data_IF_948098727579
#
_entry.id   IF_948098727579
#
_cell.length_a   1.000
_cell.length_b   1.000
_cell.length_c   1.000
_cell.angle_alpha   90.00
_cell.angle_beta   90.00
_cell.angle_gamma   90.00
#
_symmetry.space_group_name_H-M   'P 1'
#
loop_
_entity.id
_entity.type
_entity.pdbx_description
1 polymer ?
#
# COMPACT_ATOMS: atom_id res chain seq x y z
N UNK A 1 -40.91 -46.53 30.77
CA UNK A 1 -41.66 -45.49 31.70
C UNK A 1 -41.47 -44.22 30.90
N UNK A 2 -41.73 -44.23 29.24
CA UNK A 2 -43.14 -43.12 29.56
C UNK A 2 -42.67 -41.68 29.37
N UNK A 3 -42.75 -41.00 28.21
CA UNK A 3 -44.55 -41.41 27.28
C UNK A 3 -43.80 -40.21 25.79
N UNK A 4 -43.96 -40.14 24.56
CA UNK A 4 -45.47 -40.03 24.32
C UNK A 4 -45.60 -38.74 23.61
N UNK A 5 -44.94 -38.62 22.26
CA UNK A 5 -45.78 -38.34 20.74
C UNK A 5 -46.11 -37.02 20.29
N UNK A 6 -45.87 -36.31 19.09
CA UNK A 6 -46.33 -36.07 17.96
C UNK A 6 -47.38 -34.92 18.04
N UNK A 7 -46.92 -34.00 16.89
CA UNK A 7 -47.92 -33.25 16.18
C UNK A 7 -49.08 -32.62 16.39
N UNK A 8 -48.97 -30.94 16.61
CA UNK A 8 -49.94 -30.42 15.23
C UNK A 8 -49.89 -28.61 14.46
N UNK A 9 -50.11 -28.46 13.76
CA UNK A 9 -49.67 -27.40 12.67
C UNK A 9 -51.26 -26.44 13.12
N UNK A 10 -50.74 -25.36 13.26
CA UNK A 10 -51.62 -23.95 12.80
C UNK A 10 -53.01 -23.45 13.75
N UNK A 11 -53.26 -21.91 13.24
CA UNK A 11 -52.53 -21.16 13.16
C UNK A 11 -54.00 -19.61 13.86
N UNK A 12 -52.95 -18.88 14.49
CA UNK A 12 -53.85 -17.69 15.41
C UNK A 12 -54.00 -16.47 14.31
N UNK A 13 -55.48 -15.40 15.07
CA UNK A 13 -56.38 -14.93 14.20
C UNK A 13 -56.15 -13.47 14.38
N UNK A 14 -56.25 -12.73 13.33
CA UNK A 14 -56.99 -11.37 13.68
C UNK A 14 -58.22 -11.26 14.00
N UNK A 15 -58.86 -9.50 14.50
CA UNK A 15 -59.43 -8.75 13.46
C UNK A 15 -59.16 -7.74 14.56
N UNK A 16 -59.84 -6.34 13.81
CA UNK A 16 -60.63 -6.01 12.37
C UNK A 16 -60.54 -4.73 11.96
N UNK A 17 -59.97 -4.27 10.11
CA UNK A 17 -61.19 -3.35 9.43
C UNK A 17 -61.42 -1.95 9.70
N UNK A 18 -60.95 -0.95 9.38
CA UNK A 18 -61.92 -0.25 8.24
C UNK A 18 -60.84 0.59 6.98
N UNK A 19 -60.90 0.34 5.78
CA UNK A 19 -62.08 0.61 4.58
C UNK A 19 -62.38 2.53 4.45
N UNK A 20 -61.81 2.69 3.24
CA UNK A 20 -62.06 3.07 1.71
C UNK A 20 -61.25 4.15 1.48
N UNK A 21 -60.46 4.02 0.04
CA UNK A 21 -61.18 4.63 -1.24
C UNK A 21 -60.24 4.43 -1.94
N UNK A 22 -60.60 3.81 -3.57
CA UNK A 22 -59.99 4.01 -5.19
C UNK A 22 -61.08 4.19 -5.82
N UNK A 23 -61.07 5.85 -6.79
CA UNK A 23 -61.05 6.49 -7.47
C UNK A 23 -60.67 5.88 -8.91
N UNK A 24 -61.49 5.26 -9.44
CA UNK A 24 -60.99 5.41 -11.47
C UNK A 24 -61.84 6.62 -12.16
N UNK A 25 -61.19 6.52 -12.94
CA UNK A 25 -61.68 8.06 -14.45
C UNK A 25 -60.86 7.34 -15.66
N UNK A 26 -61.66 6.65 -16.17
CA UNK A 26 -61.87 6.64 -17.60
C UNK A 26 -60.75 6.79 -18.60
N UNK A 27 -60.64 5.94 -19.68
CA UNK A 27 -59.79 6.34 -20.79
C UNK A 27 -60.68 7.05 -21.62
N UNK A 28 -59.97 7.64 -22.54
CA UNK A 28 -60.41 8.83 -23.78
C UNK A 28 -59.12 8.63 -25.06
N UNK A 29 -59.59 7.75 -26.04
CA UNK A 29 -58.95 7.83 -27.44
C UNK A 29 -58.76 9.28 -28.13
N UNK A 30 -57.88 9.57 -28.08
CA UNK A 30 -57.34 10.88 -28.88
C UNK A 30 -55.98 10.72 -30.01
N UNK A 31 -55.85 9.82 -31.04
CA UNK A 31 -54.90 10.27 -32.26
C UNK A 31 -54.53 11.59 -32.65
N UNK A 32 -53.37 12.25 -32.19
CA UNK A 32 -52.58 13.19 -32.88
C UNK A 32 -50.68 12.51 -33.10
N UNK A 33 -50.66 13.08 -34.24
CA UNK A 33 -49.45 12.39 -35.30
C UNK A 33 -48.52 13.31 -34.96
N UNK A 34 -47.21 12.80 -35.58
CA UNK A 34 -46.04 13.01 -35.62
C UNK A 34 -45.25 13.83 -34.79
N UNK A 35 -43.70 13.26 -35.53
CA UNK A 35 -42.35 14.12 -34.75
C UNK A 35 -41.89 13.93 -33.62
N UNK A 36 -41.13 12.65 -33.17
CA UNK A 36 -39.55 13.25 -33.03
C UNK A 36 -38.75 11.73 -33.21
N UNK A 37 -37.81 11.97 -34.09
CA UNK A 37 -36.54 11.15 -33.86
C UNK A 37 -35.91 10.93 -32.47
N UNK A 38 -36.16 9.47 -31.83
CA UNK A 38 -35.30 9.22 -31.07
C UNK A 38 -33.87 9.14 -31.39
N UNK A 39 -32.84 10.31 -31.48
CA UNK A 39 -31.60 10.37 -31.62
C UNK A 39 -30.82 9.75 -30.34
N UNK A 40 -31.03 8.59 -30.33
CA UNK A 40 -29.99 7.90 -29.22
C UNK A 40 -28.58 8.79 -29.24
N UNK A 41 -28.34 9.80 -28.80
CA UNK A 41 -26.99 10.61 -28.82
C UNK A 41 -26.00 9.16 -27.66
N UNK A 42 -25.39 8.05 -28.55
CA UNK A 42 -24.54 7.76 -28.03
C UNK A 42 -23.21 8.40 -27.83
N UNK A 43 -22.88 8.87 -26.31
CA UNK A 43 -22.01 9.89 -26.17
C UNK A 43 -20.46 8.20 -26.13
N UNK A 44 -19.89 8.89 -26.75
CA UNK A 44 -18.97 8.16 -27.68
C UNK A 44 -18.07 8.19 -26.05
N UNK A 45 -17.75 8.79 -25.62
CA UNK A 45 -17.20 9.17 -24.31
C UNK A 45 -18.11 7.95 -23.17
N UNK A 46 -18.90 7.72 -22.93
CA UNK A 46 -19.82 7.12 -22.21
C UNK A 46 -19.58 5.21 -22.66
N UNK A 47 -19.36 5.40 -23.94
CA UNK A 47 -19.14 4.11 -24.53
C UNK A 47 -17.18 3.35 -24.24
N UNK A 48 -16.40 4.10 -24.29
CA UNK A 48 -15.27 3.97 -23.88
C UNK A 48 -14.87 3.95 -22.41
N UNK A 49 -15.56 4.60 -22.01
CA UNK A 49 -15.75 4.36 -20.03
C UNK A 49 -16.49 3.20 -19.82
N UNK A 50 -17.38 2.60 -20.37
CA UNK A 50 -17.80 1.41 -20.21
C UNK A 50 -16.94 0.59 -20.72
N UNK A 51 -16.38 0.06 -21.72
CA UNK A 51 -15.43 -0.64 -22.08
C UNK A 51 -14.51 -0.60 -21.07
N UNK A 52 -13.68 0.46 -20.76
CA UNK A 52 -12.50 0.54 -19.63
C UNK A 52 -13.31 0.11 -18.54
N UNK A 53 -14.43 0.21 -18.06
CA UNK A 53 -14.78 -0.49 -16.70
C UNK A 53 -14.77 -1.88 -16.60
N UNK A 54 -14.98 -2.99 -18.00
CA UNK A 54 -14.26 -4.09 -17.62
C UNK A 54 -13.11 -4.50 -17.18
N UNK A 55 -12.43 -3.57 -16.96
CA UNK A 55 -11.14 -3.79 -16.84
C UNK A 55 -11.21 -3.71 -14.66
N UNK A 56 -11.07 -4.76 -14.79
CA UNK A 56 -10.81 -4.75 -12.87
C UNK A 56 -9.33 -4.84 -12.38
N UNK A 57 -9.21 -3.84 -11.17
CA UNK A 57 -8.11 -3.81 -10.79
C UNK A 57 -8.04 -4.72 -9.55
N UNK A 58 -6.63 -5.44 -9.77
CA UNK A 58 -6.94 -6.89 -8.89
C UNK A 58 -6.38 -6.89 -7.66
N UNK A 59 -6.00 -5.37 -7.48
CA UNK A 59 -5.45 -4.75 -5.89
C UNK A 59 -6.64 -4.22 -4.94
N UNK A 60 -7.51 -3.54 -5.84
CA UNK A 60 -9.13 -3.15 -5.35
C UNK A 60 -9.88 -3.78 -5.65
N UNK A 61 -10.17 -5.05 -6.51
CA UNK A 61 -11.16 -5.48 -6.61
C UNK A 61 -12.34 -4.79 -7.55
N UNK A 62 -12.17 -3.42 -7.97
CA UNK A 62 -13.02 -2.53 -8.48
C UNK A 62 -12.85 -1.85 -9.87
N UNK A 63 -13.14 -1.63 -10.59
CA UNK A 63 -13.21 -1.06 -12.18
C UNK A 63 -11.99 0.07 -12.27
N UNK A 64 -10.92 -0.02 -12.87
CA UNK A 64 -10.29 1.64 -13.62
C UNK A 64 -11.02 2.56 -13.84
N UNK A 65 -12.04 2.68 -13.57
CA UNK A 65 -12.88 4.09 -14.15
C UNK A 65 -13.29 4.78 -12.76
N UNK A 66 -13.86 3.56 -12.17
CA UNK A 66 -14.51 3.82 -10.39
C UNK A 66 -12.87 4.13 -9.70
N UNK A 67 -12.17 3.46 -9.90
CA UNK A 67 -11.19 3.79 -8.96
C UNK A 67 -10.22 4.97 -9.96
N UNK A 68 -10.91 5.75 -10.54
CA UNK A 68 -10.83 7.06 -11.29
C UNK A 68 -9.06 7.08 -11.92
N UNK A 69 -8.42 6.07 -12.25
CA UNK A 69 -7.50 5.84 -13.36
C UNK A 69 -7.41 6.39 -14.36
N UNK A 70 -7.94 6.67 -15.25
CA UNK A 70 -8.91 7.11 -16.53
C UNK A 70 -8.50 8.34 -16.01
N UNK A 71 -7.75 9.47 -16.89
CA UNK A 71 -7.23 10.66 -17.06
C UNK A 71 -7.49 11.05 -18.88
N UNK A 72 -7.59 12.51 -19.24
CA UNK A 72 -6.92 12.98 -19.96
C UNK A 72 -7.94 12.33 -21.21
N UNK A 73 -8.75 11.75 -21.09
CA UNK A 73 -9.91 11.09 -22.49
C UNK A 73 -10.64 11.98 -23.06
N UNK A 74 -9.18 11.96 -24.16
CA UNK A 74 -9.94 12.81 -25.43
C UNK A 74 -10.38 11.79 -26.93
N UNK A 75 -11.05 12.12 -27.40
CA UNK A 75 -11.78 11.47 -28.39
C UNK A 75 -12.15 12.48 -30.25
N UNK A 76 -11.71 11.48 -30.87
CA UNK A 76 -11.54 12.69 -32.02
C UNK A 76 -12.52 11.62 -33.28
N UNK A 77 -13.69 11.61 -33.06
CA UNK A 77 -14.59 10.88 -33.63
C UNK A 77 -14.77 10.76 -34.95
N UNK A 78 -14.95 11.55 -35.85
CA UNK A 78 -14.13 11.71 -36.72
C UNK A 78 -12.94 10.62 -37.54
N UNK A 79 -12.23 10.90 -36.84
CA UNK A 79 -10.88 10.20 -37.39
C UNK A 79 -10.54 8.85 -36.55
N UNK A 80 -11.66 8.79 -35.86
CA UNK A 80 -11.43 6.94 -34.85
C UNK A 80 -10.57 6.97 -33.72
N UNK A 81 -10.34 8.06 -33.23
CA UNK A 81 -9.11 8.26 -32.47
C UNK A 81 -9.66 8.10 -31.22
N UNK A 82 -9.01 7.53 -30.82
CA UNK A 82 -9.30 7.49 -29.22
C UNK A 82 -7.93 7.50 -28.21
N UNK A 83 -7.56 8.45 -26.88
CA UNK A 83 -6.40 9.27 -26.35
C UNK A 83 -6.82 8.89 -24.84
N UNK A 84 -6.53 8.59 -23.94
CA UNK A 84 -6.47 8.53 -22.55
C UNK A 84 -5.31 8.24 -21.89
N UNK A 85 -5.34 8.69 -20.44
CA UNK A 85 -4.10 8.43 -19.78
C UNK A 85 -4.56 7.55 -18.43
N UNK A 86 -3.65 6.50 -18.32
CA UNK A 86 -4.12 5.84 -17.08
C UNK A 86 -3.11 6.21 -16.27
N UNK A 87 -3.83 6.60 -15.22
CA UNK A 87 -2.52 7.03 -14.17
C UNK A 87 -2.87 5.95 -12.89
N UNK A 88 -1.81 5.34 -12.42
CA UNK A 88 -1.70 4.01 -11.15
C UNK A 88 -1.21 5.17 -10.23
N UNK A 89 -1.99 4.33 -9.06
CA UNK A 89 -1.80 4.81 -7.53
C UNK A 89 -0.37 4.82 -6.79
N UNK A 90 1.05 4.02 -7.99
CA UNK A 90 2.01 4.00 -7.59
C UNK A 90 3.18 3.88 -9.01
N UNK A 91 3.84 3.92 -9.03
CA UNK A 91 5.47 3.85 -10.49
C UNK A 91 5.63 2.25 -10.06
N UNK A 92 5.97 2.05 -9.29
CA UNK A 92 6.15 0.53 -9.33
C UNK A 92 5.03 -0.32 -9.53
N UNK A 93 4.02 -0.40 -10.10
CA UNK A 93 2.96 -1.01 -10.20
C UNK A 93 3.08 -2.09 -11.56
N UNK A 94 3.17 -3.66 -10.71
CA UNK A 94 3.58 -4.55 -11.46
C UNK A 94 2.67 -4.91 -12.93
N UNK A 95 1.41 -4.52 -12.54
CA UNK A 95 0.36 -4.92 -13.82
C UNK A 95 0.28 -3.55 -14.61
N UNK A 96 1.57 -2.15 -14.82
CA UNK A 96 1.21 -1.53 -15.59
C UNK A 96 1.25 -2.22 -17.23
N UNK A 97 2.13 -2.89 -17.68
CA UNK A 97 2.27 -3.91 -19.09
C UNK A 97 1.04 -4.63 -19.46
N UNK A 98 0.15 -4.95 -18.57
CA UNK A 98 -1.24 -5.65 -18.67
C UNK A 98 -2.47 -4.65 -18.70
N UNK A 99 -2.28 -3.85 -17.81
CA UNK A 99 -3.27 -2.60 -17.77
C UNK A 99 -3.41 -1.83 -19.33
N UNK A 100 -2.13 -1.62 -19.80
CA UNK A 100 -2.12 -0.87 -20.82
C UNK A 100 -2.59 -1.60 -22.32
N UNK A 101 -1.92 -3.07 -21.90
CA UNK A 101 -2.79 -4.17 -23.55
C UNK A 101 -3.98 -4.36 -23.09
N UNK A 102 -5.13 -4.88 -21.89
CA UNK A 102 -5.64 -4.64 -22.07
C UNK A 102 -7.19 -3.71 -22.27
N UNK A 103 -6.48 -2.48 -22.13
CA UNK A 103 -7.09 -0.97 -22.48
C UNK A 103 -7.08 -0.99 -23.72
N UNK A 104 -6.11 -1.10 -24.60
CA UNK A 104 -6.02 -0.78 -25.85
C UNK A 104 -7.13 -2.31 -26.84
N UNK A 105 -6.71 -3.16 -26.08
CA UNK A 105 -7.85 -4.90 -26.51
C UNK A 105 -9.07 -4.06 -26.72
N UNK A 106 -9.48 -3.46 -25.25
CA UNK A 106 -11.03 -3.61 -24.85
C UNK A 106 -11.37 -2.42 -25.52
N UNK A 107 -10.24 -1.29 -25.52
CA UNK A 107 -11.38 -0.17 -26.55
C UNK A 107 -11.22 -0.38 -27.90
N UNK A 108 -10.53 -1.03 -28.52
CA UNK A 108 -10.11 -1.57 -29.93
C UNK A 108 -11.41 -2.41 -30.94
N UNK A 109 -11.78 -2.63 -29.47
CA UNK A 109 -13.27 -3.52 -29.93
C UNK A 109 -14.25 -2.62 -30.38
N UNK A 110 -14.49 -1.36 -30.04
CA UNK A 110 -15.36 -0.29 -30.21
C UNK A 110 -15.67 -0.03 -31.84
N UNK A 111 -16.58 -0.51 -32.39
CA UNK A 111 -16.87 -0.36 -34.09
C UNK A 111 -16.29 0.76 -34.82
N UNK A 112 -16.27 2.21 -34.17
CA UNK A 112 -15.87 2.97 -34.66
C UNK A 112 -14.43 3.54 -34.20
N UNK A 113 -13.59 2.81 -33.34
CA UNK A 113 -12.39 2.92 -33.18
C UNK A 113 -11.32 2.30 -34.44
N UNK A 114 -10.52 3.29 -34.76
CA UNK A 114 -9.16 3.07 -35.62
C UNK A 114 -8.01 2.88 -34.99
N UNK A 115 -7.66 4.03 -34.18
CA UNK A 115 -6.56 4.04 -33.21
C UNK A 115 -6.63 4.28 -31.94
N UNK A 116 -5.72 3.65 -30.93
CA UNK A 116 -5.60 3.81 -29.98
C UNK A 116 -4.03 4.25 -29.12
N UNK A 117 -4.53 5.39 -28.18
CA UNK A 117 -3.29 5.69 -27.61
C UNK A 117 -3.31 5.96 -26.06
N UNK A 118 -2.89 4.87 -25.59
CA UNK A 118 -3.04 4.62 -23.82
C UNK A 118 -1.30 5.17 -23.71
N UNK A 119 -1.63 6.39 -22.72
CA UNK A 119 -0.18 6.79 -21.54
C UNK A 119 -0.51 6.41 -20.69
N UNK A 120 0.49 5.48 -20.22
CA UNK A 120 0.77 5.00 -18.61
C UNK A 120 1.54 6.32 -17.73
N UNK A 121 0.83 6.62 -17.01
CA UNK A 121 1.53 7.69 -15.69
C UNK A 121 1.31 6.64 -14.15
N UNK A 122 1.49 7.96 -13.13
CA UNK A 122 1.24 7.21 -12.17
C UNK A 122 1.55 8.69 -11.12
N UNK A 123 0.38 8.49 -10.26
CA UNK A 123 0.09 9.62 -9.09
C UNK A 123 1.86 9.67 -8.02
N UNK A 124 2.70 10.53 -8.33
CA UNK A 124 3.66 10.81 -7.53
C UNK A 124 2.53 10.72 -5.57
N UNK A 125 2.91 9.73 -5.00
CA UNK A 125 2.52 9.25 -3.65
C UNK A 125 2.26 10.64 -3.13
N UNK A 126 1.49 11.40 -2.66
CA UNK A 126 1.11 12.26 -1.71
C UNK A 126 1.57 11.89 -0.12
N UNK A 127 2.61 12.63 0.61
CA UNK A 127 2.26 11.14 1.95
C UNK A 127 1.24 11.99 2.53
N UNK A 128 0.46 11.17 3.15
CA UNK A 128 -1.04 11.50 3.50
C UNK A 128 -0.63 12.65 4.84
N UNK A 129 0.40 12.37 5.54
CA UNK A 129 0.55 13.09 6.61
C UNK A 129 2.20 14.05 6.72
N UNK A 130 1.66 14.60 5.31
CA UNK A 130 3.16 15.46 4.80
C UNK A 130 3.38 17.38 6.09
N UNK A 131 2.16 17.66 6.16
CA UNK A 131 1.90 18.87 7.13
C UNK A 131 2.54 18.45 8.64
N UNK A 132 2.66 17.31 9.38
CA UNK A 132 2.86 17.16 10.46
C UNK A 132 4.18 16.29 10.35
N UNK A 133 4.89 16.16 9.66
CA UNK A 133 6.13 15.06 9.34
C UNK A 133 7.28 16.10 9.54
N UNK A 134 8.38 15.47 9.67
CA UNK A 134 10.01 15.97 9.84
C UNK A 134 9.95 16.58 8.51
N UNK A 135 11.01 17.51 7.98
CA UNK A 135 11.48 17.88 7.03
C UNK A 135 11.48 17.15 5.57
N UNK A 136 12.84 15.72 6.01
CA UNK A 136 13.72 15.20 5.44
C UNK A 136 12.52 13.94 4.80
N UNK A 137 11.21 14.03 5.88
CA UNK A 137 10.02 12.80 5.25
C UNK A 137 8.96 13.34 4.73
N UNK A 138 8.73 14.45 4.38
CA UNK A 138 7.55 15.24 4.15
C UNK A 138 7.62 14.69 2.75
N UNK A 139 8.65 14.38 1.66
CA UNK A 139 8.62 14.17 0.24
C UNK A 139 8.15 12.61 -0.02
N UNK A 140 8.49 11.79 1.32
CA UNK A 140 8.62 10.28 1.24
C UNK A 140 7.00 9.58 1.12
N UNK A 141 6.58 8.87 0.24
CA UNK A 141 5.67 8.45 -0.11
C UNK A 141 4.80 7.86 1.01
N UNK A 142 6.32 6.53 0.76
CA UNK A 142 5.37 5.21 1.78
C UNK A 142 6.90 4.77 2.58
N UNK A 143 6.44 4.44 3.69
CA UNK A 143 7.63 3.77 4.62
C UNK A 143 7.31 2.67 4.70
N UNK A 144 8.57 1.52 4.50
CA UNK A 144 8.29 0.72 4.96
C UNK A 144 8.96 -0.02 5.94
N UNK A 145 8.80 -0.34 7.24
CA UNK A 145 9.62 -0.89 8.00
C UNK A 145 10.32 -2.21 7.84
N UNK A 146 10.95 -2.55 8.17
CA UNK A 146 11.60 -4.28 7.85
C UNK A 146 12.07 -4.77 9.37
N UNK A 147 11.29 -5.64 10.27
CA UNK A 147 11.21 -5.77 11.42
C UNK A 147 11.81 -7.42 11.59
N UNK A 148 12.34 -7.51 12.90
CA UNK A 148 12.39 -9.00 13.38
C UNK A 148 12.52 -8.53 14.85
N UNK A 149 11.36 -9.85 15.17
CA UNK A 149 11.62 -9.78 17.15
C UNK A 149 12.83 -10.44 17.39
N UNK A 150 13.71 -11.34 16.81
CA UNK A 150 14.72 -11.69 16.98
C UNK A 150 16.24 -11.22 16.04
N UNK A 151 16.91 -11.30 16.59
CA UNK A 151 18.21 -10.77 16.05
C UNK A 151 19.41 -12.27 15.09
N UNK A 152 19.39 -11.90 13.66
CA UNK A 152 20.30 -13.26 13.11
C UNK A 152 19.27 -14.17 11.96
N UNK A 153 18.21 -13.48 11.85
CA UNK A 153 16.86 -14.36 11.14
C UNK A 153 16.91 -13.65 9.68
N UNK A 154 17.88 -12.59 9.26
CA UNK A 154 18.43 -12.80 7.66
C UNK A 154 17.08 -10.86 7.78
N UNK A 155 16.90 -10.44 8.87
CA UNK A 155 16.39 -8.99 8.45
C UNK A 155 16.91 -8.04 7.46
N UNK A 156 18.20 -8.07 7.63
CA UNK A 156 18.82 -6.57 6.45
C UNK A 156 19.16 -7.35 4.99
N UNK A 157 19.07 -8.98 5.37
CA UNK A 157 18.93 -9.40 4.08
C UNK A 157 17.86 -8.78 3.07
N UNK A 158 16.57 -8.69 4.04
CA UNK A 158 15.40 -9.01 3.54
C UNK A 158 14.92 -7.52 3.10
N UNK A 159 15.78 -6.38 4.00
CA UNK A 159 15.43 -4.86 3.80
C UNK A 159 15.96 -4.47 2.83
N UNK A 160 17.83 -5.06 2.58
CA UNK A 160 18.35 -4.75 1.55
C UNK A 160 17.89 -5.09 -0.10
N UNK A 161 17.48 -6.28 -0.09
CA UNK A 161 16.72 -7.04 -1.38
C UNK A 161 15.43 -6.27 -1.77
N UNK A 162 14.66 -6.75 -1.28
CA UNK A 162 13.25 -5.50 -1.18
C UNK A 162 13.14 -3.87 -1.72
N UNK A 163 14.49 -2.68 -0.80
CA UNK A 163 14.82 -2.02 -1.08
C UNK A 163 15.10 -1.97 -2.83
N UNK A 164 16.18 -2.96 -3.16
CA UNK A 164 16.22 -3.31 -4.75
C UNK A 164 15.57 -3.88 -5.70
N UNK A 165 14.71 -4.75 -5.10
CA UNK A 165 13.57 -4.84 -5.73
C UNK A 165 12.22 -3.79 -6.69
N UNK A 166 12.46 -3.03 -5.47
CA UNK A 166 11.25 -1.90 -5.41
C UNK A 166 11.97 -1.06 -6.56
N UNK A 167 13.24 -0.83 -6.59
CA UNK A 167 13.57 0.14 -7.06
C UNK A 167 14.13 -0.59 -8.48
N UNK A 168 13.99 -1.99 -8.70
CA UNK A 168 14.21 -2.52 -10.23
C UNK A 168 12.77 -2.66 -10.63
N UNK A 169 11.65 -2.34 -9.58
CA UNK A 169 10.64 -2.04 -10.20
C UNK A 169 9.97 -0.50 -10.97
N UNK A 170 10.94 0.35 -10.68
CA UNK A 170 10.73 1.62 -11.67
C UNK A 170 10.77 2.57 -10.24
N UNK A 171 10.64 2.66 -9.06
CA UNK A 171 10.39 3.63 -7.98
C UNK A 171 11.45 3.73 -7.81
N UNK A 172 11.17 5.33 -7.06
CA UNK A 172 12.53 5.78 -6.23
C UNK A 172 13.21 5.70 -4.86
N UNK A 173 13.35 4.51 -4.90
CA UNK A 173 14.26 4.12 -2.96
C UNK A 173 15.17 4.59 -2.33
N UNK A 174 14.56 4.78 -0.90
CA UNK A 174 15.60 5.07 0.01
C UNK A 174 15.51 3.59 0.89
N UNK A 175 16.70 3.35 1.38
CA UNK A 175 16.96 2.72 2.65
C UNK A 175 17.81 2.93 3.83
N UNK A 176 17.05 2.94 4.75
CA UNK A 176 17.69 3.24 6.09
C UNK A 176 18.15 2.25 7.07
N UNK A 177 18.95 2.12 7.10
CA UNK A 177 19.72 1.18 8.38
C UNK A 177 19.73 2.00 9.78
N UNK A 178 18.72 1.33 10.63
CA UNK A 178 18.69 1.69 11.78
C UNK A 178 18.94 1.18 13.06
N UNK A 179 19.86 0.05 12.41
CA UNK A 179 20.46 -1.19 13.51
C UNK A 179 22.36 -0.28 13.74
N UNK A 180 22.19 0.75 15.01
CA UNK A 180 23.31 1.10 14.97
C UNK A 180 24.40 0.35 15.91
N UNK A 181 24.09 -0.73 15.95
CA UNK A 181 25.07 -1.97 17.59
C UNK A 181 25.69 -2.57 16.37
N UNK A 182 24.90 -2.96 15.23
CA UNK A 182 25.15 -4.03 14.56
C UNK A 182 24.91 -3.47 12.79
N UNK A 183 25.21 -2.93 12.70
CA UNK A 183 25.04 -2.07 10.72
C UNK A 183 25.52 -2.94 10.10
N UNK A 184 24.84 -3.65 8.72
CA UNK A 184 24.81 -4.57 7.89
C UNK A 184 24.83 -3.90 6.54
N UNK A 185 23.98 -3.26 6.34
CA UNK A 185 24.31 -2.66 5.47
C UNK A 185 25.64 -1.60 4.26
N UNK A 186 26.93 -1.57 5.26
CA UNK A 186 28.07 -1.06 4.46
C UNK A 186 28.57 -2.37 4.25
N UNK A 187 28.28 -3.40 4.79
CA UNK A 187 28.64 -4.98 4.91
C UNK A 187 27.81 -5.63 2.65
N UNK A 188 26.79 -5.40 2.69
CA UNK A 188 25.94 -5.57 1.95
C UNK A 188 25.69 -4.84 0.74
N UNK A 189 26.26 -3.85 0.66
CA UNK A 189 26.09 -3.09 -0.51
C UNK A 189 27.66 -2.43 -0.16
N UNK A 190 28.29 -2.03 -1.79
CA UNK A 190 29.71 -1.36 -2.12
C UNK A 190 29.35 -0.28 -2.86
N UNK A 191 28.95 1.02 -2.04
CA UNK A 191 28.98 2.43 -2.71
C UNK A 191 30.25 2.99 -2.97
N UNK A 192 30.38 3.30 -3.67
CA UNK A 192 32.28 4.43 -4.27
C UNK A 192 32.49 5.09 -2.92
N UNK A 193 31.79 5.89 -2.26
CA UNK A 193 31.28 6.82 -1.16
C UNK A 193 30.93 5.99 -0.01
N UNK A 194 31.72 6.01 1.36
CA UNK A 194 31.37 5.23 2.27
C UNK A 194 31.02 5.70 3.73
N UNK A 195 31.35 6.96 3.31
CA UNK A 195 31.27 7.76 4.58
C UNK A 195 29.55 8.77 4.39
N UNK A 196 29.25 9.14 5.06
CA UNK A 196 27.74 10.34 5.50
C UNK A 196 28.65 11.36 5.42
N UNK A 197 28.56 11.99 3.96
CA UNK A 197 28.27 13.86 3.99
C UNK A 197 27.30 14.58 4.58
N UNK A 198 28.05 15.66 4.99
CA UNK A 198 27.52 16.88 5.23
C UNK A 198 27.36 17.86 4.75
N UNK A 199 26.13 18.67 4.58
CA UNK A 199 25.79 19.21 3.37
C UNK A 199 26.12 20.89 4.40
N UNK A 200 27.12 21.53 3.84
CA UNK A 200 27.82 22.46 4.64
C UNK A 200 27.15 24.10 4.94
N UNK A 201 26.19 23.99 3.89
CA UNK A 201 24.98 25.06 4.07
C UNK A 201 23.82 25.06 4.70
N UNK A 202 23.21 23.79 4.57
CA UNK A 202 21.82 23.20 5.30
C UNK A 202 22.39 22.54 6.38
N UNK A 203 23.10 22.06 6.92
CA UNK A 203 23.51 20.87 7.97
C UNK A 203 22.72 19.81 7.82
N UNK A 204 21.99 19.37 6.83
CA UNK A 204 21.89 18.47 6.50
C UNK A 204 22.54 17.00 5.89
N UNK A 205 22.09 15.69 6.08
CA UNK A 205 22.94 14.37 5.54
C UNK A 205 22.78 14.58 4.02
N UNK A 206 23.60 14.27 3.42
CA UNK A 206 23.77 13.82 1.50
C UNK A 206 23.40 12.39 2.02
N UNK A 207 22.52 11.63 1.30
CA UNK A 207 22.70 9.92 1.54
C UNK A 207 23.49 9.75 0.20
N UNK A 208 24.34 8.32 0.88
CA UNK A 208 25.15 7.70 -0.12
C UNK A 208 24.16 7.45 -1.39
N UNK A 209 24.83 6.85 -2.42
CA UNK A 209 23.75 6.05 -3.51
C UNK A 209 24.29 5.09 -4.40
N UNK A 210 24.05 3.99 -3.87
CA UNK A 210 24.20 2.46 -4.86
C UNK A 210 23.51 2.42 -5.71
N UNK A 211 23.69 1.68 -7.25
CA UNK A 211 22.43 1.44 -7.79
C UNK A 211 21.42 1.67 -8.38
N UNK A 212 20.80 3.34 -8.12
CA UNK A 212 20.07 4.10 -8.11
C UNK A 212 19.07 3.85 -6.56
N UNK A 213 19.38 3.35 -5.63
CA UNK A 213 19.25 3.49 -4.25
C UNK A 213 20.00 4.40 -3.38
N UNK A 214 19.31 4.97 -2.55
CA UNK A 214 19.70 6.28 -1.64
C UNK A 214 19.76 5.54 -0.44
N UNK A 215 21.30 5.29 0.09
CA UNK A 215 21.46 4.76 1.32
C UNK A 215 21.99 5.41 2.63
N UNK A 216 21.48 5.06 3.95
CA UNK A 216 22.07 5.93 5.27
C UNK A 216 21.98 4.64 6.05
N UNK A 217 23.12 4.72 6.34
CA UNK A 217 23.44 3.53 7.56
C UNK A 217 24.66 4.38 9.06
N UNK A 218 24.59 4.38 10.21
CA UNK A 218 25.23 4.65 10.56
C UNK A 218 26.83 4.15 10.86
N UNK A 219 26.81 2.71 10.20
CA UNK A 219 28.05 2.18 9.65
C UNK A 219 28.49 2.74 8.68
N UNK A 220 28.28 4.19 7.96
CA UNK A 220 28.90 4.93 6.72
C UNK A 220 29.38 6.34 7.60
N UNK A 221 28.96 6.59 9.24
CA UNK A 221 29.42 7.77 9.61
C UNK A 221 31.00 8.01 10.14
N UNK A 222 31.93 7.15 9.53
CA UNK A 222 33.18 7.08 9.98
C UNK A 222 33.77 6.90 11.35
N UNK A 223 34.87 6.11 11.60
CA UNK A 223 35.65 6.12 12.59
C UNK A 223 34.74 6.23 14.48
N UNK A 224 35.04 4.95 14.66
CA UNK A 224 34.72 4.60 16.10
C UNK A 224 33.03 3.90 16.30
N UNK A 225 33.33 2.90 17.05
CA UNK A 225 32.07 2.44 17.53
C UNK A 225 32.43 3.02 19.53
N UNK A 226 32.05 4.43 19.17
CA UNK A 226 31.39 4.53 20.45
C UNK A 226 30.48 4.22 21.19
N UNK A 227 30.95 3.87 22.46
CA UNK A 227 29.79 3.40 23.40
C UNK A 227 28.58 4.01 23.61
N UNK A 228 27.38 4.52 22.83
CA UNK A 228 26.44 5.34 22.95
C UNK A 228 25.84 5.07 23.82
N UNK A 229 25.33 5.51 24.82
CA UNK A 229 23.99 4.92 25.62
C UNK A 229 22.77 5.43 25.05
N UNK A 230 21.71 4.48 25.76
CA UNK A 230 20.24 3.89 24.46
C UNK A 230 19.63 5.64 24.22
N UNK A 231 19.85 6.42 25.00
CA UNK A 231 19.03 7.83 24.67
C UNK A 231 19.81 8.86 23.84
N UNK A 232 21.31 8.54 23.29
CA UNK A 232 22.41 9.18 22.15
C UNK A 232 22.10 8.31 20.64
N UNK A 233 21.88 6.97 20.79
CA UNK A 233 21.56 6.45 19.88
C UNK A 233 19.86 6.48 19.00
N UNK A 234 19.12 6.76 20.21
CA UNK A 234 17.66 7.32 19.42
C UNK A 234 17.67 8.78 18.83
N UNK A 235 18.86 10.06 19.36
CA UNK A 235 18.94 10.43 19.40
C UNK A 235 19.59 10.72 17.83
N UNK A 236 20.59 9.89 17.70
CA UNK A 236 21.21 10.00 16.56
C UNK A 236 20.43 9.24 15.03
N UNK A 237 20.02 8.11 15.57
CA UNK A 237 18.81 7.29 14.65
C UNK A 237 18.12 8.63 13.91
N UNK A 238 17.55 9.71 15.28
CA UNK A 238 16.13 10.81 14.59
C UNK A 238 17.08 11.17 13.93
N UNK A 239 18.20 11.91 14.00
CA UNK A 239 18.80 12.46 13.10
C UNK A 239 18.75 12.26 11.88
N UNK A 240 19.76 10.89 12.15
CA UNK A 240 20.07 10.69 10.33
C UNK A 240 18.76 10.10 9.30
N UNK A 241 17.60 9.66 10.02
CA UNK A 241 16.26 9.77 9.70
C UNK A 241 15.46 11.17 9.25
N UNK A 242 15.63 12.68 9.88
CA UNK A 242 14.98 13.22 9.66
C UNK A 242 15.80 14.51 9.20
N UNK A 243 17.24 13.99 9.03
CA UNK A 243 17.74 15.53 8.53
C UNK A 243 18.62 14.94 7.29
N UNK A 244 18.55 13.84 6.92
CA UNK A 244 18.44 13.47 5.59
C UNK A 244 18.25 14.35 4.29
N UNK A 245 18.52 14.53 3.79
CA UNK A 245 17.94 14.67 2.23
C UNK A 245 18.10 13.70 0.83
N UNK A 246 16.71 12.84 1.52
CA UNK A 246 15.93 11.97 0.80
C UNK A 246 15.62 12.20 -0.47
N UNK A 247 15.29 13.36 -0.27
CA UNK A 247 14.57 14.02 -2.04
C UNK A 247 13.66 13.46 -1.93
N UNK A 248 12.79 13.18 -3.03
CA UNK A 248 11.49 12.34 -3.66
C UNK A 248 11.66 11.17 -4.16
N UNK A 249 10.92 10.66 -2.52
CA UNK A 249 11.06 9.04 -2.50
C UNK A 249 9.48 8.07 -2.82
N UNK A 250 9.72 7.04 -3.24
CA UNK A 250 7.95 6.49 -3.86
C UNK A 250 7.91 5.54 -2.21
N UNK A 251 9.38 4.89 -2.01
CA UNK A 251 9.97 3.83 -0.53
C UNK A 251 10.56 4.28 -0.05
N UNK A 252 10.39 4.01 1.26
CA UNK A 252 11.81 4.64 2.20
C UNK A 252 11.80 3.45 3.27
N UNK A 253 12.80 2.22 2.83
CA UNK A 253 12.39 0.75 3.78
C UNK A 253 13.49 0.91 5.31
N UNK A 254 13.23 0.90 6.10
CA UNK A 254 13.84 1.00 7.16
C UNK A 254 13.93 -0.07 7.98
N UNK A 255 15.53 -0.67 7.83
CA UNK A 255 15.74 -1.84 8.50
C UNK A 255 15.77 -1.57 9.88
N UNK A 256 15.03 -2.08 10.69
CA UNK A 256 14.64 -2.02 12.16
C UNK A 256 15.62 -2.68 13.05
N UNK A 257 16.08 -2.16 14.22
CA UNK A 257 17.19 -2.90 15.08
C UNK A 257 16.26 -3.91 15.51
N UNK A 258 17.09 -4.91 16.00
CA UNK A 258 16.69 -6.51 16.33
C UNK A 258 15.44 -6.26 17.79
N UNK A 259 14.65 -6.99 17.86
CA UNK A 259 13.96 -7.25 18.75
C UNK A 259 12.49 -6.39 19.23
N UNK A 260 11.84 -6.16 20.54
CA UNK A 260 10.98 -4.85 20.54
C UNK A 260 11.35 -4.14 21.50
N UNK A 261 12.53 -3.59 21.62
CA UNK A 261 13.32 -2.88 22.75
C UNK A 261 12.69 -1.18 22.67
N UNK A 262 13.28 -0.41 23.26
CA UNK A 262 12.69 1.73 23.46
C UNK A 262 13.14 1.75 21.95
N UNK A 263 14.42 1.17 20.90
CA UNK A 263 14.80 2.07 20.28
C UNK A 263 13.60 2.15 19.07
N UNK A 264 12.96 0.63 18.47
CA UNK A 264 11.96 0.30 17.51
C UNK A 264 10.75 1.18 18.14
N UNK A 265 10.46 1.22 19.09
CA UNK A 265 9.38 2.01 19.80
C UNK A 265 9.26 3.29 19.50
N UNK A 266 10.68 4.08 19.57
CA UNK A 266 10.80 5.44 19.69
C UNK A 266 11.04 5.68 18.34
N UNK A 267 11.51 4.92 17.03
CA UNK A 267 11.68 4.82 15.70
C UNK A 267 9.80 4.98 15.22
N UNK A 268 9.09 4.16 16.19
CA UNK A 268 7.74 4.10 15.54
C UNK A 268 7.20 5.37 15.57
N UNK A 269 7.57 5.66 17.15
CA UNK A 269 6.73 7.44 17.35
C UNK A 269 7.13 8.17 16.34
N UNK A 270 8.23 8.63 15.93
CA UNK A 270 8.74 9.32 14.92
C UNK A 270 8.41 9.31 13.61
N UNK A 271 8.14 8.14 13.57
CA UNK A 271 7.67 8.23 11.78
C UNK A 271 6.39 7.10 11.32
N UNK A 272 5.74 8.23 10.88
CA UNK A 272 4.19 7.39 10.10
C UNK A 272 4.73 6.05 9.18
N UNK A 273 4.40 4.41 9.83
CA UNK A 273 5.11 3.66 8.88
C UNK A 273 3.59 3.22 7.60
N UNK A 274 3.81 3.42 7.22
CA UNK A 274 2.81 2.88 6.24
C UNK A 274 2.44 1.46 6.15
N UNK A 275 3.89 0.74 6.29
CA UNK A 275 3.58 -0.81 5.62
C UNK A 275 4.73 -1.54 7.05
N UNK A 276 4.48 -2.51 7.19
CA UNK A 276 5.95 -3.49 8.10
C UNK A 276 5.86 -4.60 7.70
N UNK A 277 6.95 -5.17 7.45
CA UNK A 277 7.41 -6.89 7.14
C UNK A 277 8.34 -7.47 8.16
N UNK A 278 7.49 -8.31 8.60
CA UNK A 278 7.89 -9.25 9.37
C UNK A 278 8.81 -9.95 8.67
N UNK A 279 10.09 -10.56 9.38
CA UNK A 279 11.27 -11.50 9.03
C UNK A 279 11.22 -12.55 10.55
N UNK A 280 10.88 -13.63 10.02
CA UNK A 280 10.78 -14.45 11.29
C UNK A 280 11.65 -16.29 10.57
N UNK A 281 11.60 -16.84 11.30
CA UNK A 281 12.05 -18.31 11.24
C UNK A 281 10.73 -19.71 11.58
N UNK A 282 10.61 -20.55 11.02
CA UNK A 282 9.62 -21.83 11.37
C UNK A 282 9.63 -22.63 12.49
N UNK A 283 11.05 -21.54 13.41
CA UNK A 283 10.90 -22.43 15.24
C UNK A 283 9.82 -21.99 15.84
N UNK A 284 9.31 -22.83 16.76
CA UNK A 284 8.22 -22.59 17.97
C UNK A 284 8.64 -21.47 18.97
N UNK A 285 9.49 -21.04 18.69
CA UNK A 285 9.87 -19.97 19.95
C UNK A 285 10.14 -18.52 18.83
N UNK A 286 10.02 -18.50 17.47
CA UNK A 286 10.38 -17.76 16.87
C UNK A 286 8.86 -17.13 16.52
N UNK A 287 7.97 -18.17 16.87
CA UNK A 287 6.33 -17.56 16.65
C UNK A 287 6.21 -16.87 18.00
N UNK A 288 6.57 -17.26 18.99
CA UNK A 288 5.87 -15.98 20.20
C UNK A 288 6.50 -14.49 19.67
N UNK A 289 7.63 -14.41 19.13
CA UNK A 289 8.70 -13.16 18.71
C UNK A 289 7.66 -12.78 17.38
N UNK A 290 7.22 -13.10 16.16
CA UNK A 290 6.25 -12.65 15.58
C UNK A 290 4.62 -12.26 15.99
N UNK A 291 4.68 -13.08 17.27
CA UNK A 291 2.85 -12.53 18.23
C UNK A 291 3.49 -11.38 18.89
N UNK A 292 4.69 -11.22 19.33
CA UNK A 292 4.82 -9.51 20.09
C UNK A 292 5.31 -8.66 18.86
N UNK A 293 5.69 -8.90 17.73
CA UNK A 293 6.19 -7.99 16.73
C UNK A 293 4.52 -7.43 16.39
N UNK A 294 3.41 -8.38 15.46
CA UNK A 294 2.68 -7.92 15.60
C UNK A 294 1.76 -7.26 16.66
N UNK A 295 1.69 -7.38 18.16
CA UNK A 295 0.94 -6.95 18.97
C UNK A 295 1.36 -5.33 19.37
N UNK A 296 2.86 -5.21 18.58
CA UNK A 296 3.51 -3.83 18.99
C UNK A 296 2.73 -3.11 17.34
N UNK A 297 2.89 -3.49 16.56
CA UNK A 297 2.58 -2.54 15.62
C UNK A 297 1.23 -2.66 15.27
N UNK A 298 0.16 -3.67 15.62
CA UNK A 298 -1.19 -3.40 15.91
C UNK A 298 -1.84 -2.31 16.63
N UNK A 299 -1.29 -2.08 17.69
CA UNK A 299 -1.05 -0.96 18.83
C UNK A 299 -1.41 0.32 18.05
N UNK A 300 -0.30 0.38 17.18
CA UNK A 300 0.09 0.96 16.34
C UNK A 300 -0.39 1.87 15.31
N UNK A 301 -1.84 0.57 15.45
CA UNK A 301 -2.72 0.72 13.94
C UNK A 301 -2.18 0.52 12.32
N UNK A 302 -1.02 -0.34 13.07
CA UNK A 302 -0.38 -0.05 11.14
C UNK A 302 -0.95 -2.18 10.45
N UNK A 303 -0.77 -1.83 9.15
CA UNK A 303 -1.37 -2.78 8.75
C UNK A 303 0.30 -4.01 8.40
N UNK A 304 0.48 -5.04 8.58
CA UNK A 304 1.49 -6.17 8.54
C UNK A 304 1.28 -6.63 7.18
N UNK A 305 2.33 -6.50 6.45
CA UNK A 305 2.49 -6.66 4.93
C UNK A 305 2.61 -8.47 4.85
N UNK A 306 3.64 -8.75 5.29
CA UNK A 306 4.30 -10.32 4.82
C UNK A 306 5.05 -10.57 5.79
N UNK A 307 4.81 -11.88 6.59
CA UNK A 307 5.89 -12.70 7.53
C UNK A 307 6.86 -13.45 6.25
N UNK A 308 8.21 -13.32 6.40
CA UNK A 308 9.39 -13.96 5.79
C UNK A 308 10.04 -15.00 6.75
N UNK A 309 10.27 -16.38 6.10
CA UNK A 309 10.31 -17.67 6.59
C UNK A 309 11.55 -17.74 6.10
N UNK A 310 12.73 -18.07 6.49
CA UNK A 310 13.62 -18.61 6.19
C UNK A 310 13.65 -19.93 6.03
N UNK A 311 13.71 -20.97 5.72
CA UNK A 311 13.83 -22.45 5.55
C UNK A 311 12.49 -23.14 4.94
N UNK A 312 12.98 -23.61 3.55
CA UNK A 312 11.96 -24.48 2.97
C UNK A 312 11.68 -25.96 3.13
N UNK A 313 11.29 -26.23 4.02
CA UNK A 313 10.79 -27.72 4.79
C UNK A 313 9.45 -27.41 5.94
N UNK A 314 8.66 -29.06 5.22
CA UNK A 314 7.30 -28.95 5.45
C UNK A 314 6.48 -28.59 6.84
N UNK A 315 7.75 -27.94 7.99
CA UNK A 315 7.10 -27.40 8.99
C UNK A 315 6.72 -25.78 9.02
N UNK A 316 6.98 -25.16 7.77
CA UNK A 316 6.31 -23.70 6.98
C UNK A 316 5.07 -23.66 6.85
N UNK A 317 3.79 -25.20 7.04
CA UNK A 317 2.76 -24.88 6.43
C UNK A 317 2.13 -24.98 8.04
N UNK A 318 2.42 -25.72 8.85
CA UNK A 318 1.67 -25.48 10.26
C UNK A 318 1.62 -23.94 10.80
N UNK A 319 3.47 -23.49 10.48
CA UNK A 319 3.09 -22.30 11.32
C UNK A 319 2.56 -21.11 10.18
N UNK A 320 1.98 -21.29 8.84
CA UNK A 320 1.76 -20.13 7.87
C UNK A 320 0.41 -20.17 8.29
N UNK A 321 -0.71 -21.61 8.98
CA UNK A 321 -1.92 -21.98 9.32
C UNK A 321 -1.70 -20.80 10.40
N UNK A 322 -0.99 -21.02 11.38
CA UNK A 322 -1.09 -20.72 12.69
C UNK A 322 -1.07 -19.03 12.93
N UNK A 323 -0.25 -18.32 11.86
CA UNK A 323 0.22 -16.96 11.57
C UNK A 323 -1.23 -16.38 10.99
N UNK A 324 -1.63 -17.16 9.85
CA UNK A 324 -2.83 -16.49 9.37
C UNK A 324 -4.01 -16.58 10.23
N UNK A 325 -4.31 -17.20 11.39
CA UNK A 325 -4.83 -17.84 11.77
C UNK A 325 -5.37 -17.15 13.52
N UNK A 326 -4.13 -16.92 13.84
CA UNK A 326 -3.85 -16.28 14.97
C UNK A 326 -3.68 -14.71 14.63
N UNK A 327 -3.09 -13.90 13.76
CA UNK A 327 -3.00 -12.68 13.56
C UNK A 327 -3.66 -12.04 12.32
N UNK A 328 -3.78 -13.17 11.51
CA UNK A 328 -4.87 -11.82 10.02
C UNK A 328 -4.10 -11.90 8.81
N UNK A 329 -2.67 -12.22 9.00
CA UNK A 329 -1.37 -11.49 8.12
C UNK A 329 -1.86 -12.91 6.79
N UNK A 330 -2.41 -12.18 6.04
CA UNK A 330 -2.76 -12.95 4.89
C UNK A 330 -1.74 -13.84 3.80
N UNK A 331 -0.22 -12.83 3.47
CA UNK A 331 0.80 -13.16 2.87
C UNK A 331 2.16 -13.22 3.63
N UNK A 332 2.13 -14.56 3.32
CA UNK A 332 3.44 -15.38 3.66
C UNK A 332 4.12 -15.59 2.76
N UNK A 333 5.90 -15.85 2.76
CA UNK A 333 6.87 -15.73 1.68
C UNK A 333 7.77 -16.94 2.81
N UNK A 334 8.22 -17.90 1.88
CA UNK A 334 9.15 -18.67 2.19
C UNK A 334 10.37 -18.49 1.48
N UNK A 335 11.63 -18.19 1.90
CA UNK A 335 12.54 -17.66 1.67
C UNK A 335 13.67 -18.82 1.98
N UNK A 336 14.11 -19.40 0.78
CA UNK A 336 15.07 -20.69 0.67
C UNK A 336 16.46 -20.13 1.37
N UNK A 337 16.94 -21.17 2.10
CA UNK A 337 18.43 -20.50 2.45
C UNK A 337 19.49 -20.87 1.31
N UNK A 338 20.03 -20.11 0.56
CA UNK A 338 20.95 -20.36 -0.76
C UNK A 338 22.44 -20.05 -0.15
N UNK A 339 23.19 -20.80 -0.57
CA UNK A 339 24.38 -20.07 -0.46
C UNK A 339 24.50 -18.89 -1.54
N UNK A 340 23.95 -18.63 -2.76
CA UNK A 340 24.02 -17.41 -3.41
C UNK A 340 23.74 -16.20 -2.36
N UNK A 341 22.07 -16.49 -1.82
CA UNK A 341 21.63 -15.65 -1.12
C UNK A 341 22.55 -15.05 0.37
N UNK A 342 23.22 -16.23 1.04
CA UNK A 342 24.10 -15.98 2.20
C UNK A 342 25.17 -14.90 1.68
N UNK A 343 26.08 -15.64 0.18
CA UNK A 343 27.33 -15.19 -0.54
C UNK A 343 27.06 -13.60 -0.65
N UNK A 344 25.90 -13.39 -1.02
CA UNK A 344 25.43 -11.63 -1.56
C UNK A 344 25.60 -10.85 -0.30
N UNK A 345 24.98 -10.97 1.18
CA UNK A 345 25.21 -10.23 2.45
C UNK A 345 27.16 -10.00 2.37
N UNK A 346 27.96 -10.59 2.03
CA UNK A 346 29.23 -10.80 2.42
C UNK A 346 30.27 -9.84 0.61
N UNK A 347 29.22 -10.11 -0.36
CA UNK A 347 29.99 -9.45 -1.82
C UNK A 347 29.49 -7.84 -2.09
N UNK A 348 28.88 -7.18 -1.02
CA UNK A 348 28.03 -6.07 -1.96
C UNK A 348 27.59 -6.06 -2.91
N UNK A 349 27.11 -6.67 -3.31
CA UNK A 349 26.30 -6.89 -3.92
C UNK A 349 24.97 -7.64 -3.43
N UNK A 350 23.54 -7.14 -3.59
CA UNK A 350 22.28 -7.86 -3.55
C UNK A 350 21.89 -8.78 -4.20
N UNK A 351 21.31 -10.04 -4.34
CA UNK A 351 21.07 -11.27 -4.68
C UNK A 351 20.05 -10.95 -5.57
N UNK A 352 19.22 -10.08 -5.83
CA UNK A 352 18.17 -9.30 -6.78
C UNK A 352 18.71 -8.93 -7.37
N UNK A 353 20.14 -7.78 -7.67
CA UNK A 353 20.68 -7.26 -8.43
C UNK A 353 21.96 -7.79 -9.15
N UNK A 354 22.28 -8.95 -8.47
CA UNK A 354 23.27 -10.33 -8.95
C UNK A 354 22.56 -11.04 -9.78
N UNK A 355 21.49 -11.66 -9.71
CA UNK A 355 20.64 -12.52 -10.57
C UNK A 355 19.06 -12.11 -10.53
N UNK A 356 19.11 -11.15 -11.03
CA UNK A 356 17.64 -10.51 -11.29
C UNK A 356 16.43 -11.55 -11.63
N UNK A 357 16.90 -12.64 -12.64
CA UNK A 357 16.20 -13.76 -13.08
C UNK A 357 15.99 -15.15 -12.17
N UNK A 358 17.21 -14.79 -11.11
CA UNK A 358 16.66 -16.46 -10.30
C UNK A 358 15.46 -16.20 -9.29
N UNK A 359 15.42 -17.53 -8.87
CA UNK A 359 14.35 -18.01 -8.27
C UNK A 359 14.34 -16.85 -6.69
N UNK A 360 15.74 -16.69 -6.34
CA UNK A 360 15.39 -15.53 -5.16
C UNK A 360 14.81 -14.19 -5.38
N UNK A 361 15.06 -13.80 -6.38
CA UNK A 361 14.21 -12.24 -7.17
C UNK A 361 13.33 -12.66 -7.05
N UNK A 362 12.73 -14.02 -7.96
CA UNK A 362 11.22 -14.00 -8.09
C UNK A 362 10.43 -13.82 -7.04
N UNK A 363 11.03 -14.30 -5.25
CA UNK A 363 10.14 -14.16 -4.23
C UNK A 363 10.27 -13.03 -3.74
N UNK A 364 11.53 -12.06 -3.95
CA UNK A 364 11.69 -10.98 -3.93
C UNK A 364 10.55 -9.86 -4.30
N UNK A 365 10.28 -10.31 -5.83
CA UNK A 365 9.57 -9.49 -6.67
C UNK A 365 7.76 -9.67 -6.40
N UNK A 366 7.85 -10.88 -5.77
CA UNK A 366 5.91 -11.40 -5.24
C UNK A 366 6.01 -10.43 -4.09
N UNK A 367 7.03 -10.72 -3.16
CA UNK A 367 7.34 -9.47 -1.54
C UNK A 367 6.50 -7.88 -1.99
N UNK A 368 7.62 -7.31 -3.36
CA UNK A 368 7.96 -6.25 -3.84
C UNK A 368 6.37 -5.64 -3.94
N UNK A 369 5.89 -6.24 -4.83
CA UNK A 369 4.16 -6.40 -5.22
C UNK A 369 3.13 -6.60 -4.33
N UNK A 370 3.06 -7.76 -3.65
CA UNK A 370 2.44 -7.42 -2.43
C UNK A 370 2.94 -6.32 -1.48
N UNK A 371 3.84 -5.76 -1.04
CA UNK A 371 4.03 -4.67 -0.28
C UNK A 371 3.45 -3.20 -0.94
N UNK A 372 3.83 -3.25 -2.21
CA UNK A 372 3.35 -2.25 -2.92
C UNK A 372 1.69 -2.27 -2.94
N UNK A 373 1.04 -3.37 -3.04
CA UNK A 373 -0.56 -3.38 -3.26
C UNK A 373 -1.37 -2.98 -1.89
N UNK A 374 -0.31 -3.75 -0.58
CA UNK A 374 -1.25 -2.94 0.65
C UNK A 374 -0.68 -1.68 1.47
N UNK A 375 0.52 -1.00 0.42
CA UNK A 375 0.79 0.34 0.51
C UNK A 375 -0.66 0.65 -0.08
N UNK A 376 -0.51 1.09 -1.28
CA UNK A 376 -1.65 1.68 -2.26
C UNK A 376 -3.05 1.61 -1.58
N UNK A 377 -3.27 0.29 -1.02
CA UNK A 377 -4.93 -0.44 -0.26
C UNK A 377 -4.76 0.91 1.40
N UNK A 378 -3.89 0.58 1.71
CA UNK A 378 -4.05 1.37 3.10
C UNK A 378 -4.54 2.98 2.38
N UNK A 379 -3.61 4.33 1.49
CA UNK A 379 -3.74 4.92 1.10
C UNK A 379 -5.00 5.37 0.96
N UNK A 380 -5.62 4.08 -0.24
CA UNK A 380 -6.93 4.62 -0.91
C UNK A 380 -8.31 4.37 0.46
N UNK A 381 -7.88 3.79 1.23
CA UNK A 381 -8.84 3.30 2.59
C UNK A 381 -9.04 5.03 3.03
N UNK A 382 -7.63 5.42 3.47
CA UNK A 382 -7.73 6.72 4.03
C UNK A 382 -7.94 8.19 3.57
N UNK A 383 -7.82 8.00 2.05
CA UNK A 383 -8.58 9.08 1.07
C UNK A 383 -10.52 8.57 0.63
N UNK A 384 -10.80 7.28 1.05
CA UNK A 384 -12.14 7.40 0.76
C UNK A 384 -12.82 7.95 2.15
N UNK A 385 -12.24 7.65 3.32
CA UNK A 385 -13.52 7.91 4.18
C UNK A 385 -13.61 9.27 4.65
N UNK A 386 -12.91 10.33 3.84
CA UNK A 386 -13.79 11.65 4.23
C UNK A 386 -13.03 12.62 2.82
N UNK A 387 -14.75 13.30 2.55
CA UNK A 387 -14.20 14.50 1.63
C UNK A 387 -15.30 15.63 1.17
N UNK A 388 -15.28 16.71 0.83
CA UNK A 388 -15.38 18.11 1.29
C UNK A 388 -16.70 18.22 -0.41
N UNK A 389 -17.94 17.82 -0.31
CA UNK A 389 -18.45 18.13 -0.88
C UNK A 389 -18.68 19.67 -1.07
N UNK A 390 -18.69 20.71 -2.47
CA UNK A 390 -18.97 21.67 -2.56
C UNK A 390 -20.64 22.22 -2.85
N UNK A 391 -21.30 21.34 -3.41
CA UNK A 391 -22.65 21.46 -3.48
C UNK A 391 -23.34 21.85 -2.51
N UNK A 392 -23.28 20.73 -1.24
CA UNK A 392 -24.04 20.59 -0.43
C UNK A 392 -23.18 21.18 0.85
N UNK A 393 -22.14 21.54 0.63
CA UNK A 393 -20.98 22.24 1.65
C UNK A 393 -20.93 21.35 2.95
N UNK A 394 -20.93 20.56 2.88
CA UNK A 394 -20.87 19.25 3.92
C UNK A 394 -18.95 18.44 4.01
N UNK A 395 -18.84 18.02 4.67
CA UNK A 395 -17.72 16.63 4.96
C UNK A 395 -18.79 15.45 4.64
N UNK A 396 -18.47 15.05 3.20
CA UNK A 396 -19.18 13.75 3.37
C UNK A 396 -18.20 12.58 3.61
N UNK A 397 -18.18 11.60 4.86
CA UNK A 397 -17.33 10.81 5.18
C UNK A 397 -18.16 9.04 4.92
N UNK A 398 -17.49 8.45 4.32
CA UNK A 398 -17.83 6.98 4.15
C UNK A 398 -16.81 5.87 5.16
N UNK A 399 -18.05 4.97 6.07
CA UNK A 399 -17.25 4.39 6.74
C UNK A 399 -16.71 2.98 5.71
N UNK A 400 -15.18 2.93 6.18
CA UNK A 400 -14.80 1.75 5.50
C UNK A 400 -15.67 0.35 5.68
N UNK A 401 -15.74 -0.21 5.00
CA UNK A 401 -16.61 -1.72 4.67
C UNK A 401 -17.86 -1.43 4.93
N UNK A 402 -18.41 0.11 5.02
CA UNK A 402 -20.02 -0.20 4.94
C UNK A 402 -20.47 0.69 3.48
N UNK A 403 -21.50 0.64 3.29
CA UNK A 403 -22.29 1.46 2.26
C UNK A 403 -22.72 2.66 2.87
N UNK A 404 -22.55 2.66 3.97
CA UNK A 404 -23.27 3.97 4.48
C UNK A 404 -22.67 5.14 4.42
N UNK A 405 -22.46 6.44 4.09
CA UNK A 405 -22.43 8.07 4.10
C UNK A 405 -23.00 8.61 4.93
N UNK A 406 -22.22 9.15 5.51
CA UNK A 406 -22.31 10.75 6.73
C UNK A 406 -21.93 11.42 6.32
N UNK A 407 -23.27 12.66 6.66
CA UNK A 407 -22.45 14.15 6.23
C UNK A 407 -22.45 15.06 7.27
N UNK A 408 -21.34 15.86 7.38
CA UNK A 408 -20.98 16.35 8.66
C UNK A 408 -20.95 17.47 8.09
N UNK A 409 -21.71 18.85 8.65
CA UNK A 409 -21.59 20.16 8.38
C UNK A 409 -20.17 20.58 8.95
N UNK A 410 -19.53 21.84 8.44
CA UNK A 410 -18.00 22.11 8.68
C UNK A 410 -18.65 22.62 10.19
N UNK A 411 -19.73 23.40 10.18
CA UNK A 411 -19.60 24.38 11.63
C UNK A 411 -19.95 22.98 12.68
N UNK A 412 -20.96 21.67 12.33
CA UNK A 412 -20.52 20.93 13.55
C UNK A 412 -19.01 20.02 14.11
N UNK A 413 -18.31 20.27 13.18
CA UNK A 413 -16.97 19.45 13.40
C UNK A 413 -16.19 20.93 14.03
N UNK A 414 -16.27 21.76 13.52
CA UNK A 414 -16.18 22.80 14.71
C UNK A 414 -16.35 22.88 15.98
N UNK A 415 -17.65 22.69 16.14
CA UNK A 415 -18.78 22.60 17.63
C UNK A 415 -17.72 21.89 17.94
N UNK A 416 -17.58 21.01 17.87
CA UNK A 416 -16.88 19.62 18.31
C UNK A 416 -15.45 19.61 18.64
N UNK A 417 -15.20 20.15 18.02
CA UNK A 417 -13.45 20.15 17.71
C UNK A 417 -13.26 20.66 19.31
N UNK A 418 -11.95 19.59 20.00
CA UNK A 418 -11.86 19.96 21.65
C UNK A 418 -10.04 20.04 21.34
N UNK A 419 -9.45 20.32 20.02
CA UNK A 419 -7.89 19.71 19.64
C UNK A 419 -7.30 21.77 20.29
N UNK A 420 -8.00 22.48 20.55
CA UNK A 420 -7.24 23.56 21.40
C UNK A 420 -7.64 23.38 22.65
N UNK A 421 -7.98 22.36 23.28
CA UNK A 421 -8.18 22.81 24.93
C UNK A 421 -7.20 21.75 25.70
N UNK A 422 -5.73 21.65 25.12
CA UNK A 422 -5.32 21.14 26.03
C UNK A 422 -3.75 21.93 25.64
#
# INVERSE_FOLDING_TARGET
MGRGLCFNNQPCKLPPRKCFYLKKTRALNSSIQAGDSVVSTRNAESDVLKALSQIIDPDFGTDIVSCGFVKDLNIVEAQGEVSFRLELTTPACPIKDMFEQKANEVVALLPWVKNVKVTMSAQPARPVYAGLLPQGLQTISNIIAVSSCKGGVGKSTVAVNLAYTLAGMGARVGIFDADVYGPSLPTMVSPENRLLEMNPEKKTIIPTEYLGVKLVSFGFAGQGRAIMRGPMVSGVINQLLTTTEWGELDYLVIDMPPGTGDIQLTLCQVVPLTAAVIVTTPQKLAFIDVAKGVRMFSKLKWRICATLMPMGNAITHLVEVQVVQQFGIPHLFDLPIRPTLSASGDSGMPEVAADPQGEVAKIFQDLGICVVQQCAKIRQQVSTAVTYDKTIKAIKVKVPESDEEFFLHPATVRRNDRSAQR
#
